data_IF_616533336584
#
_entry.id   IF_616533336584
#
_cell.length_a   1.000
_cell.length_b   1.000
_cell.length_c   1.000
_cell.angle_alpha   90.00
_cell.angle_beta   90.00
_cell.angle_gamma   90.00
#
_symmetry.space_group_name_H-M   'P 1'
#
loop_
_entity.id
_entity.type
_entity.pdbx_description
1 polymer ?
#
# COMPACT_ATOMS: atom_id res chain seq x y z
N UNK A 1 -7.69 12.18 11.51
CA UNK A 1 -6.49 11.62 10.69
C UNK A 1 -6.05 11.54 9.81
N UNK A 2 -4.56 11.34 9.03
CA UNK A 2 -4.40 10.86 7.65
C UNK A 2 -3.83 9.94 7.83
N UNK A 3 -4.35 8.65 6.63
CA UNK A 3 -3.32 7.58 6.98
C UNK A 3 -2.70 7.48 5.17
N UNK A 4 -1.42 6.86 5.61
CA UNK A 4 -1.07 6.35 4.38
C UNK A 4 -0.66 5.05 4.21
N UNK A 5 -0.87 4.28 3.04
CA UNK A 5 -0.84 2.94 3.32
C UNK A 5 -0.13 2.35 2.30
N UNK A 6 0.56 1.28 1.99
CA UNK A 6 1.69 0.78 1.10
C UNK A 6 1.63 -0.46 1.34
N UNK A 7 2.27 -0.76 0.12
CA UNK A 7 2.79 -2.50 0.36
C UNK A 7 3.89 -2.96 -0.92
N UNK A 8 4.12 -3.74 -0.82
CA UNK A 8 5.57 -4.48 -2.15
C UNK A 8 4.71 -5.06 -3.18
N UNK A 9 3.67 -5.79 -2.90
CA UNK A 9 2.90 -6.39 -3.89
C UNK A 9 2.29 -5.76 -4.79
N UNK A 10 1.86 -4.76 -4.51
CA UNK A 10 1.40 -3.85 -5.80
C UNK A 10 -0.28 -3.50 -5.20
N UNK A 11 -0.72 -2.65 -6.33
CA UNK A 11 -1.25 -1.87 -5.60
C UNK A 11 -3.33 -2.67 -6.05
N UNK A 12 -3.02 -3.40 -6.69
CA UNK A 12 -4.36 -4.49 -6.93
C UNK A 12 -4.31 -5.44 -6.35
N UNK A 13 -3.25 -5.56 -5.23
CA UNK A 13 -2.99 -6.87 -4.05
C UNK A 13 -4.53 -6.64 -2.87
N UNK A 14 -4.96 -8.34 -2.43
CA UNK A 14 -6.21 -8.49 -2.19
C UNK A 14 -5.84 -7.68 -0.76
N UNK A 15 -5.03 -8.11 -0.03
CA UNK A 15 -4.02 -7.58 1.09
C UNK A 15 -4.01 -6.09 1.28
N UNK A 16 -3.42 -5.40 0.46
CA UNK A 16 -4.01 -4.14 0.51
C UNK A 16 -5.24 -3.57 0.45
N UNK A 17 -6.05 -4.22 -0.22
CA UNK A 17 -7.44 -3.71 0.03
C UNK A 17 -8.23 -4.17 1.04
N UNK A 18 -7.79 -5.30 1.70
CA UNK A 18 -8.76 -5.42 2.66
C UNK A 18 -8.12 -4.69 4.00
N UNK A 19 -6.99 -3.82 4.08
CA UNK A 19 -6.36 -3.10 5.07
C UNK A 19 -6.89 -1.92 4.72
N UNK A 20 -6.94 -1.68 3.48
CA UNK A 20 -7.69 -0.33 3.44
C UNK A 20 -9.42 0.07 3.62
N UNK A 21 -9.95 -1.17 3.68
CA UNK A 21 -11.27 -1.53 4.32
C UNK A 21 -11.36 -1.08 5.58
N UNK A 22 -10.22 -1.94 6.31
CA UNK A 22 -9.85 -1.44 7.85
C UNK A 22 -9.36 -0.54 8.37
N UNK A 23 -8.50 0.81 7.60
CA UNK A 23 -8.15 1.61 8.03
C UNK A 23 -8.74 2.55 8.24
N UNK A 24 -9.81 2.73 7.05
CA UNK A 24 -11.02 3.29 6.29
C UNK A 24 -11.51 4.21 7.48
N UNK A 25 -11.35 3.46 8.92
CA UNK A 25 -12.54 3.25 10.07
C UNK A 25 -12.21 4.20 10.62
N UNK A 26 -10.51 4.53 11.23
CA UNK A 26 -10.12 5.45 11.57
C UNK A 26 -9.27 6.83 11.20
N UNK A 27 -10.09 6.89 9.87
CA UNK A 27 -9.47 8.18 9.14
C UNK A 27 -9.55 8.36 7.84
N UNK A 28 -8.93 9.27 6.93
CA UNK A 28 -8.64 9.62 5.34
C UNK A 28 -7.70 8.87 5.28
N UNK A 29 -8.43 7.65 4.52
CA UNK A 29 -6.43 6.86 3.35
C UNK A 29 -6.27 7.03 2.72
N UNK A 30 -5.48 7.43 2.20
CA UNK A 30 -4.57 7.59 1.03
C UNK A 30 -3.34 6.08 0.91
N UNK A 31 -3.37 5.73 -0.36
CA UNK A 31 -3.00 4.62 -0.53
C UNK A 31 -1.70 4.67 -1.91
N UNK A 32 -0.74 4.67 -1.47
CA UNK A 32 0.51 5.26 -2.40
C UNK A 32 1.28 2.96 -2.61
N UNK A 33 1.50 2.60 -3.89
CA UNK A 33 1.38 1.36 -3.82
C UNK A 33 2.37 1.06 -5.04
N UNK A 34 3.02 0.24 -5.45
CA UNK A 34 3.54 -0.04 -6.83
C UNK A 34 2.35 -0.31 -8.02
N UNK A 35 2.74 -0.44 -8.64
CA UNK A 35 1.57 -0.86 -10.37
C UNK A 35 1.78 -2.09 -10.10
N UNK A 36 2.47 -2.73 -10.15
CA UNK A 36 2.93 -4.43 -9.98
C UNK A 36 4.21 -4.95 -9.26
N UNK A 37 3.68 -6.12 -8.75
CA UNK A 37 3.97 -6.56 -7.90
C UNK A 37 5.70 -6.57 -7.64
N UNK A 38 7.04 -5.93 -6.50
CA UNK A 38 8.09 -5.86 -6.49
C UNK A 38 8.58 -6.76 -5.67
N UNK A 39 7.97 -7.55 -5.17
CA UNK A 39 8.22 -8.61 -3.86
C UNK A 39 9.28 -9.87 -4.40
N UNK A 40 10.64 -9.43 -4.42
CA UNK A 40 11.67 -10.19 -4.50
C UNK A 40 13.17 -9.45 -5.19
N UNK A 41 12.63 -7.78 -5.45
CA UNK A 41 13.81 -7.04 -6.04
C UNK A 41 14.28 -6.45 -4.46
N UNK A 42 15.34 -5.97 -4.69
CA UNK A 42 15.97 -5.22 -3.61
C UNK A 42 15.49 -3.85 -3.75
N UNK A 43 14.86 -3.40 -2.10
CA UNK A 43 14.30 -2.30 -1.86
C UNK A 43 15.27 -1.29 -1.35
N UNK A 44 15.79 -0.60 -2.42
CA UNK A 44 16.24 0.76 -2.39
C UNK A 44 15.64 1.93 -3.16
N UNK A 45 15.81 2.85 -2.31
CA UNK A 45 14.93 4.30 -2.90
C UNK A 45 15.83 4.99 -4.24
N UNK A 46 15.01 4.82 -5.23
CA UNK A 46 15.65 5.26 -6.61
C UNK A 46 15.06 6.57 -5.97
N UNK A 47 15.96 7.49 -6.78
CA UNK A 47 15.62 8.99 -6.49
C UNK A 47 15.76 9.55 -7.80
#
# INVERSE_FOLDING_TARGET
MKLIITNDDGIEAEGLQTLVHLASRWGEVVVVAPAEPQSGIGHQLTT
#
